data_IF_124981235296
#
_entry.id   IF_124981235296
#
_cell.length_a   1.000
_cell.length_b   1.000
_cell.length_c   1.000
_cell.angle_alpha   90.00
_cell.angle_beta   90.00
_cell.angle_gamma   90.00
#
_symmetry.space_group_name_H-M   'P 1'
#
loop_
_entity.id
_entity.type
_entity.pdbx_description
1 polymer ?
#
# COMPACT_ATOMS: atom_id res chain seq x y z
N UNK A 1 4.20 -13.56 79.13
CA UNK A 1 5.06 -13.10 77.85
C UNK A 1 6.04 -13.61 77.45
N UNK A 2 5.74 -14.88 76.70
CA UNK A 2 6.83 -15.55 75.56
C UNK A 2 7.30 -15.12 74.29
N UNK A 3 8.32 -14.66 74.08
CA UNK A 3 8.99 -14.08 72.68
C UNK A 3 9.40 -15.54 71.94
N UNK A 4 9.73 -16.14 70.59
CA UNK A 4 10.40 -16.57 69.99
C UNK A 4 10.75 -16.01 68.67
N UNK A 5 11.45 -15.51 68.70
CA UNK A 5 12.25 -15.03 67.20
C UNK A 5 12.66 -15.75 66.38
N UNK A 6 12.29 -15.95 65.27
CA UNK A 6 13.01 -17.53 63.89
C UNK A 6 13.09 -16.52 62.69
N UNK A 7 13.84 -15.54 62.48
CA UNK A 7 14.77 -16.23 61.32
C UNK A 7 14.53 -15.62 59.77
N UNK A 8 14.29 -15.03 58.48
CA UNK A 8 14.17 -14.24 57.65
C UNK A 8 14.53 -15.75 56.32
N UNK A 9 13.14 -15.74 55.80
CA UNK A 9 13.18 -15.75 54.41
C UNK A 9 13.94 -15.12 53.50
N UNK A 10 14.53 -15.90 52.84
CA UNK A 10 15.63 -15.98 51.75
C UNK A 10 14.86 -15.58 50.35
N UNK A 11 15.69 -14.86 49.80
CA UNK A 11 15.53 -14.13 48.35
C UNK A 11 14.94 -15.25 46.93
N UNK A 12 13.53 -14.69 46.50
CA UNK A 12 13.53 -15.55 45.46
C UNK A 12 13.43 -14.64 44.22
N UNK A 13 14.66 -14.10 43.32
CA UNK A 13 14.33 -13.50 42.30
C UNK A 13 12.81 -14.44 41.46
N UNK A 14 12.39 -13.13 40.54
CA UNK A 14 11.34 -13.87 39.47
C UNK A 14 12.05 -13.97 38.58
N UNK A 15 12.71 -15.52 38.34
CA UNK A 15 12.88 -16.08 36.74
C UNK A 15 12.84 -15.46 35.35
N UNK A 16 13.56 -14.75 34.99
CA UNK A 16 13.32 -14.50 33.38
C UNK A 16 12.58 -15.74 32.59
N UNK A 17 11.55 -15.83 32.37
CA UNK A 17 10.61 -16.40 31.51
C UNK A 17 10.35 -15.93 30.61
N UNK A 18 11.66 -15.57 29.71
CA UNK A 18 11.56 -15.26 27.96
C UNK A 18 10.27 -16.38 27.64
N UNK A 19 8.93 -15.61 27.64
CA UNK A 19 7.92 -16.32 26.64
C UNK A 19 7.93 -15.60 25.09
N UNK A 20 9.30 -16.69 24.18
CA UNK A 20 9.23 -16.46 23.40
C UNK A 20 7.83 -17.10 22.74
N UNK A 21 6.75 -16.02 22.53
CA UNK A 21 5.51 -16.27 22.35
C UNK A 21 5.93 -15.45 20.52
N UNK A 22 5.77 -16.73 19.68
CA UNK A 22 5.72 -16.29 18.66
C UNK A 22 4.51 -16.46 18.08
N UNK A 23 3.75 -15.27 17.93
CA UNK A 23 2.14 -14.87 17.72
C UNK A 23 1.91 -16.39 16.45
N UNK A 24 1.24 -17.13 16.49
CA UNK A 24 0.66 -18.00 15.60
C UNK A 24 -0.64 -17.32 14.66
N UNK A 25 0.48 -16.56 13.59
CA UNK A 25 -0.08 -15.48 12.50
C UNK A 25 -0.47 -16.33 11.26
N UNK A 26 0.48 -17.36 11.43
CA UNK A 26 0.58 -18.02 9.76
C UNK A 26 -0.64 -19.32 9.56
N UNK A 27 -1.90 -18.86 10.07
CA UNK A 27 -2.77 -19.84 9.45
C UNK A 27 -3.80 -19.38 8.49
N UNK A 28 -3.52 -18.28 8.38
CA UNK A 28 -4.87 -17.17 6.82
C UNK A 28 -4.11 -17.52 5.64
N UNK A 29 -2.92 -17.76 5.49
CA UNK A 29 -2.35 -17.73 4.01
C UNK A 29 -3.35 -18.81 3.17
N UNK A 30 -4.34 -19.60 3.39
CA UNK A 30 -4.57 -20.29 2.42
C UNK A 30 -6.26 -20.06 2.06
N UNK A 31 -7.00 -18.56 2.12
CA UNK A 31 -8.20 -18.67 2.35
C UNK A 31 -7.95 -17.55 0.94
N UNK A 32 -6.67 -17.00 0.77
CA UNK A 32 -6.76 -16.31 -0.94
C UNK A 32 -6.64 -17.02 -1.83
N UNK A 33 -7.15 -17.41 -2.79
CA UNK A 33 -7.58 -17.89 -3.75
C UNK A 33 -8.95 -16.98 -4.68
N UNK A 34 -8.08 -16.92 -5.96
CA UNK A 34 -8.34 -15.99 -6.84
C UNK A 34 -9.90 -15.18 -7.06
N UNK A 35 -10.46 -14.36 -6.73
CA UNK A 35 -11.76 -13.33 -7.29
C UNK A 35 -11.15 -12.38 -8.50
N UNK A 36 -10.63 -12.77 -9.27
CA UNK A 36 -10.51 -12.14 -10.81
C UNK A 36 -9.53 -12.93 -12.23
N UNK A 37 -10.60 -13.47 -12.46
CA UNK A 37 -10.50 -14.17 -13.77
C UNK A 37 -11.22 -13.58 -14.60
N UNK A 38 -10.53 -12.30 -15.22
CA UNK A 38 -11.12 -12.72 -16.98
C UNK A 38 -12.10 -12.59 -17.68
N UNK A 39 -12.98 -12.30 -18.22
CA UNK A 39 -13.43 -12.17 -19.78
C UNK A 39 -13.15 -10.69 -20.44
N UNK A 40 -12.36 -11.07 -20.93
CA UNK A 40 -12.09 -10.36 -22.32
C UNK A 40 -12.67 -10.63 -23.55
N UNK A 41 -13.99 -10.14 -24.03
CA UNK A 41 -14.63 -10.53 -25.44
C UNK A 41 -14.33 -9.61 -26.27
N UNK A 42 -13.29 -10.17 -27.16
CA UNK A 42 -12.59 -9.53 -28.63
C UNK A 42 -13.68 -9.50 -29.69
N UNK A 43 -14.59 -7.91 -30.26
CA UNK A 43 -15.35 -8.35 -31.53
C UNK A 43 -14.57 -7.75 -32.34
N UNK A 44 -13.84 -8.03 -33.28
CA UNK A 44 -13.42 -7.82 -34.43
C UNK A 44 -14.26 -7.54 -35.47
N UNK A 45 -14.83 -6.44 -35.88
CA UNK A 45 -15.36 -6.56 -37.42
C UNK A 45 -14.58 -5.16 -38.09
N UNK A 46 -14.28 -6.13 -39.29
CA UNK A 46 -12.93 -5.92 -40.53
C UNK A 46 -13.74 -5.15 -41.25
N UNK A 47 -12.82 -3.64 -41.61
CA UNK A 47 -13.36 -2.83 -42.81
C UNK A 47 -12.00 -2.99 -43.16
N UNK A 48 -11.86 -2.90 -44.67
CA UNK A 48 -10.85 -2.62 -45.56
C UNK A 48 -11.04 -1.41 -46.37
N UNK A 49 -9.48 -1.13 -46.88
CA UNK A 49 -9.31 0.09 -47.82
C UNK A 49 -9.71 1.57 -47.67
N UNK A 50 -8.59 2.03 -47.52
CA UNK A 50 -7.48 2.11 -48.37
C UNK A 50 -6.74 3.26 -48.25
N UNK A 51 -5.22 2.99 -48.40
CA UNK A 51 -4.10 3.87 -48.05
C UNK A 51 -4.09 5.24 -48.80
N UNK A 52 -3.78 5.86 -47.70
CA UNK A 52 -3.17 7.22 -48.56
C UNK A 52 -1.92 7.81 -48.87
N UNK A 53 -0.85 8.12 -49.84
CA UNK A 53 0.05 8.09 -50.34
C UNK A 53 1.41 8.22 -49.46
N UNK A 54 2.18 7.50 -50.04
CA UNK A 54 3.49 7.60 -49.35
C UNK A 54 4.59 9.38 -49.13
N UNK A 55 4.20 10.12 -48.65
CA UNK A 55 5.38 11.28 -48.12
C UNK A 55 6.72 11.10 -47.39
N UNK A 56 7.37 10.61 -48.63
CA UNK A 56 9.25 10.68 -47.73
C UNK A 56 9.45 12.00 -47.28
N UNK A 57 9.16 12.65 -46.12
CA UNK A 57 10.16 13.12 -44.92
C UNK A 57 11.58 12.75 -44.32
N UNK A 58 12.62 12.33 -45.22
CA UNK A 58 13.41 12.17 -44.30
C UNK A 58 14.22 13.60 -43.91
N UNK A 59 13.99 13.84 -42.63
CA UNK A 59 14.27 15.38 -41.80
C UNK A 59 15.56 14.46 -40.77
N UNK A 60 16.94 14.60 -40.78
CA UNK A 60 18.31 14.45 -39.52
C UNK A 60 17.51 14.98 -38.40
N UNK A 61 16.71 14.35 -37.41
CA UNK A 61 16.61 15.00 -36.24
C UNK A 61 17.79 14.39 -35.39
N UNK A 62 18.61 15.37 -34.73
CA UNK A 62 19.63 15.37 -33.71
C UNK A 62 19.23 14.82 -32.49
N UNK A 63 18.96 13.05 -31.98
CA UNK A 63 19.52 12.55 -31.17
C UNK A 63 19.47 13.60 -29.64
N UNK A 64 18.71 14.46 -29.54
CA UNK A 64 19.16 15.40 -28.15
C UNK A 64 18.95 14.40 -27.09
N UNK A 65 20.07 13.42 -26.65
CA UNK A 65 19.98 12.70 -25.13
C UNK A 65 19.73 13.96 -24.39
N UNK A 66 18.37 14.07 -23.72
CA UNK A 66 18.03 14.57 -22.56
C UNK A 66 18.69 13.49 -21.40
N UNK A 67 19.89 14.10 -20.98
CA UNK A 67 20.20 13.24 -19.61
C UNK A 67 18.82 13.89 -18.78
N UNK A 68 18.12 13.21 -18.56
CA UNK A 68 17.09 13.44 -17.35
C UNK A 68 18.45 13.41 -16.14
N UNK A 69 18.94 14.91 -15.67
CA UNK A 69 19.06 14.65 -13.89
C UNK A 69 18.43 14.06 -12.86
N UNK A 70 18.50 12.82 -12.86
CA UNK A 70 18.07 12.08 -11.47
C UNK A 70 17.85 12.84 -10.42
N UNK A 71 17.28 13.35 -9.93
CA UNK A 71 17.39 14.15 -8.61
C UNK A 71 17.51 13.22 -7.52
N UNK A 72 18.17 12.43 -6.79
CA UNK A 72 18.15 11.83 -5.80
C UNK A 72 16.83 12.12 -5.08
N UNK A 73 15.88 10.86 -5.15
CA UNK A 73 14.62 11.40 -4.60
C UNK A 73 14.90 10.29 -3.31
N UNK A 74 14.48 10.91 -1.95
CA UNK A 74 14.58 10.41 -0.31
C UNK A 74 13.98 9.57 -1.17
N UNK A 75 14.43 8.04 -0.48
CA UNK A 75 13.83 6.63 -0.16
C UNK A 75 12.37 6.90 0.56
N UNK A 76 11.02 6.41 -0.28
CA UNK A 76 9.96 6.36 0.21
C UNK A 76 10.14 5.61 1.60
N UNK A 77 9.31 5.99 2.63
CA UNK A 77 9.38 5.59 4.21
C UNK A 77 7.73 4.94 4.50
N UNK A 78 7.47 4.25 5.22
CA UNK A 78 5.82 4.06 5.67
C UNK A 78 5.54 5.11 6.57
N UNK A 79 6.51 5.96 6.99
CA UNK A 79 5.96 6.93 7.96
C UNK A 79 5.79 8.22 7.04
N UNK A 80 6.06 8.23 5.60
CA UNK A 80 5.61 9.34 4.85
C UNK A 80 4.23 9.64 4.49
N UNK A 81 4.04 10.62 4.19
CA UNK A 81 2.44 11.06 3.22
C UNK A 81 2.68 10.88 2.38
N UNK A 82 1.72 9.96 2.13
CA UNK A 82 1.23 9.98 0.21
C UNK A 82 1.15 11.38 -0.57
N UNK A 83 1.39 10.76 -1.52
CA UNK A 83 1.18 12.32 -2.30
C UNK A 83 0.84 12.07 -3.39
N UNK A 84 -0.40 13.12 -4.02
CA UNK A 84 -1.12 12.84 -5.29
C UNK A 84 -0.15 12.71 -6.50
N UNK A 85 0.96 13.25 -6.60
CA UNK A 85 1.78 13.18 -7.54
C UNK A 85 2.30 11.72 -7.83
N UNK A 86 2.23 10.75 -6.70
CA UNK A 86 3.12 9.71 -6.54
C UNK A 86 2.70 9.04 -8.39
N UNK A 87 3.36 8.25 -8.83
CA UNK A 87 3.50 6.79 -9.43
C UNK A 87 3.28 6.23 -9.18
N UNK A 88 3.41 4.66 -9.85
CA UNK A 88 2.42 3.43 -9.71
C UNK A 88 3.98 2.89 -8.59
N UNK A 89 5.32 3.29 -9.17
CA UNK A 89 6.02 2.91 -8.22
C UNK A 89 6.29 3.57 -7.08
N UNK A 90 6.20 4.64 -6.98
CA UNK A 90 6.30 5.43 -5.33
C UNK A 90 5.01 4.64 -4.60
N UNK A 91 3.88 4.76 -5.06
CA UNK A 91 3.08 4.20 -4.27
C UNK A 91 3.29 2.75 -3.55
N UNK A 92 4.00 1.53 -5.07
CA UNK A 92 3.84 0.58 -4.69
C UNK A 92 5.21 0.05 -3.48
N UNK A 93 5.97 1.60 -4.12
CA UNK A 93 7.21 1.05 -2.75
C UNK A 93 6.73 1.82 -1.61
N UNK A 94 5.66 2.41 -0.77
CA UNK A 94 5.19 3.12 -0.05
C UNK A 94 4.52 2.08 0.92
N UNK A 95 3.19 0.98 0.04
CA UNK A 95 2.77 -0.54 0.36
C UNK A 95 4.06 -0.84 0.99
N UNK A 96 5.09 -1.56 0.54
CA UNK A 96 5.95 -2.45 0.80
C UNK A 96 6.35 -1.71 1.88
N UNK A 97 6.81 -0.99 2.17
CA UNK A 97 7.32 -0.20 3.29
C UNK A 97 5.92 -0.27 4.41
N UNK A 98 4.48 -0.23 4.53
CA UNK A 98 3.71 -0.30 5.30
C UNK A 98 3.79 -1.84 5.58
N UNK A 99 3.79 -3.17 4.64
CA UNK A 99 3.49 -4.23 4.98
C UNK A 99 4.55 -4.96 5.73
N UNK A 100 5.82 -4.19 5.42
CA UNK A 100 7.02 -4.70 5.99
C UNK A 100 6.78 -4.20 7.57
N UNK A 101 6.95 -2.68 8.04
CA UNK A 101 6.87 -2.04 9.25
C UNK A 101 5.23 -1.81 10.20
N UNK A 102 4.10 -2.29 9.48
CA UNK A 102 3.19 -2.37 10.43
C UNK A 102 2.74 -3.62 10.08
N UNK A 103 2.39 -4.46 9.40
CA UNK A 103 1.58 -5.84 9.08
C UNK A 103 3.19 -7.41 9.25
N UNK A 104 4.41 -7.07 9.22
CA UNK A 104 5.41 -7.71 9.80
C UNK A 104 5.88 -8.71 9.17
N UNK A 105 5.07 -8.19 7.45
CA UNK A 105 5.51 -9.14 6.31
C UNK A 105 6.84 -9.09 6.33
N UNK A 106 7.44 -10.40 5.86
CA UNK A 106 8.86 -10.52 4.92
C UNK A 106 8.74 -9.25 3.38
N UNK A 107 10.15 -9.14 3.40
CA UNK A 107 10.40 -7.96 2.68
C UNK A 107 9.74 -8.40 0.68
N UNK A 108 9.96 -9.89 0.82
CA UNK A 108 9.57 -10.37 -0.52
C UNK A 108 8.07 -10.42 -0.54
N UNK A 109 7.52 -10.87 0.31
CA UNK A 109 5.70 -10.75 0.16
C UNK A 109 5.08 -9.64 0.12
N UNK A 110 6.03 -8.41 0.86
CA UNK A 110 5.78 -7.16 0.77
C UNK A 110 5.68 -6.65 -0.16
N UNK A 111 6.96 -6.76 -1.14
CA UNK A 111 7.23 -6.50 -2.41
C UNK A 111 5.90 -7.06 -3.19
N UNK A 112 5.55 -8.31 -3.55
CA UNK A 112 4.43 -8.57 -3.95
C UNK A 112 3.45 -8.30 -4.19
N UNK A 113 2.67 -8.48 -3.01
CA UNK A 113 1.26 -7.89 -2.37
C UNK A 113 1.38 -6.32 -2.78
N UNK A 114 2.30 -5.16 -2.70
CA UNK A 114 2.16 -4.61 -3.46
C UNK A 114 2.37 -3.99 -4.72
N UNK A 115 2.66 -5.33 -5.36
CA UNK A 115 2.64 -5.12 -6.69
C UNK A 115 1.58 -5.18 -7.18
N UNK A 116 0.98 -5.57 -6.68
CA UNK A 116 -0.70 -6.39 -6.84
C UNK A 116 -1.96 -5.21 -6.76
N UNK A 117 -1.56 -4.43 -6.03
CA UNK A 117 -1.98 -2.97 -5.75
C UNK A 117 -1.87 -2.03 -6.99
N UNK A 118 -2.67 -1.96 -7.79
CA UNK A 118 -2.61 -1.20 -9.19
C UNK A 118 -3.25 0.23 -8.44
N UNK A 119 -2.98 0.89 -9.35
CA UNK A 119 -3.38 2.85 -8.89
C UNK A 119 -2.05 3.93 -8.72
N UNK A 120 -2.62 5.18 -9.07
CA UNK A 120 -1.26 5.97 -8.67
C UNK A 120 -1.88 6.57 -7.21
N UNK A 121 -1.07 8.13 -7.18
CA UNK A 121 -1.39 8.72 -5.94
C UNK A 121 -2.57 9.01 -5.09
N UNK A 122 -3.42 9.05 -6.38
CA UNK A 122 -5.42 9.58 -6.20
C UNK A 122 -5.89 8.04 -5.43
N UNK A 123 -5.66 6.97 -6.00
CA UNK A 123 -6.00 5.90 -5.94
C UNK A 123 -6.24 5.52 -4.56
N UNK A 124 -4.93 5.89 -3.78
CA UNK A 124 -4.49 5.77 -2.07
C UNK A 124 -6.18 6.30 -1.40
N UNK A 125 -6.34 7.58 -1.71
CA UNK A 125 -7.44 8.32 -0.96
C UNK A 125 -8.52 8.22 -1.44
N UNK A 126 -8.65 7.21 -2.95
CA UNK A 126 -9.77 7.34 -3.47
C UNK A 126 -10.71 5.85 -2.69
N UNK A 127 -10.49 4.71 -2.30
CA UNK A 127 -10.59 3.63 -1.67
C UNK A 127 -10.81 3.91 -0.60
N UNK A 128 -12.41 3.31 -0.35
CA UNK A 128 -12.98 3.63 0.70
C UNK A 128 -12.52 2.28 1.89
N UNK A 129 -13.31 2.32 2.58
CA UNK A 129 -12.82 1.48 4.30
C UNK A 129 -13.31 0.06 3.53
N UNK A 130 -14.16 -0.14 3.37
CA UNK A 130 -14.64 -1.75 2.70
C UNK A 130 -13.39 -2.41 1.24
N UNK A 131 -12.78 -1.29 0.96
CA UNK A 131 -11.87 -1.90 -0.07
C UNK A 131 -10.31 -1.93 0.54
N UNK A 132 -10.31 -1.44 1.66
CA UNK A 132 -9.25 -1.71 2.39
C UNK A 132 -9.38 -2.96 3.45
N UNK A 133 -10.71 -2.92 4.08
CA UNK A 133 -10.66 -4.28 4.71
C UNK A 133 -10.82 -5.75 3.35
N UNK A 134 -11.26 -5.39 2.59
CA UNK A 134 -10.64 -6.86 1.66
C UNK A 134 -9.36 -6.80 1.45
N UNK A 135 -8.73 -6.08 1.22
CA UNK A 135 -7.24 -5.95 0.65
C UNK A 135 -6.58 -6.57 2.06
N UNK A 136 -6.74 -6.10 3.32
CA UNK A 136 -5.61 -6.23 4.27
C UNK A 136 -6.45 -7.05 5.73
N UNK A 137 -7.90 -7.23 5.94
CA UNK A 137 -8.61 -7.92 6.24
C UNK A 137 -9.17 -7.10 7.72
N UNK A 138 -10.20 -7.64 8.49
CA UNK A 138 -10.67 -6.75 8.96
C UNK A 138 -10.14 -6.12 10.16
N UNK A 139 -9.35 -6.44 10.71
CA UNK A 139 -8.14 -5.79 11.60
C UNK A 139 -7.57 -4.51 11.06
N UNK A 140 -7.30 -4.87 9.81
CA UNK A 140 -6.13 -4.29 9.21
C UNK A 140 -6.48 -3.43 8.47
N UNK A 141 -7.47 -3.12 7.52
CA UNK A 141 -8.55 -2.40 6.43
C UNK A 141 -8.80 -0.79 7.27
N UNK A 142 -9.67 -1.13 8.26
CA UNK A 142 -10.38 0.31 8.64
C UNK A 142 -9.01 0.56 9.74
N UNK A 143 -7.89 -0.08 10.22
CA UNK A 143 -6.74 1.33 10.72
C UNK A 143 -6.02 1.43 9.41
N UNK A 144 -5.68 0.90 8.54
CA UNK A 144 -5.06 1.24 7.24
C UNK A 144 -5.86 3.10 6.34
N UNK A 145 -7.60 2.67 6.45
CA UNK A 145 -7.95 3.67 5.45
C UNK A 145 -8.40 4.81 6.85
N UNK A 146 -8.35 4.82 8.18
CA UNK A 146 -8.12 5.84 9.26
C UNK A 146 -6.62 6.71 9.02
N UNK A 147 -5.88 6.18 8.86
CA UNK A 147 -4.50 6.63 8.83
C UNK A 147 -4.28 7.65 7.51
N UNK A 148 -5.14 6.87 5.85
CA UNK A 148 -5.27 7.30 5.15
C UNK A 148 -5.97 9.15 5.12
N UNK A 149 -7.19 8.60 6.00
CA UNK A 149 -7.95 9.40 6.27
C UNK A 149 -7.50 10.90 6.89
N UNK A 150 -6.49 10.33 7.80
CA UNK A 150 -5.90 11.51 8.74
C UNK A 150 -5.01 12.48 8.20
N UNK A 151 -4.16 12.59 7.00
CA UNK A 151 -3.15 12.28 6.38
C UNK A 151 -3.76 12.76 4.79
N UNK A 152 -5.02 12.89 4.71
CA UNK A 152 -5.32 13.09 3.07
C UNK A 152 -5.05 14.71 2.95
N UNK A 153 -5.39 15.62 4.37
CA UNK A 153 -5.14 16.81 4.31
C UNK A 153 -3.72 17.42 4.69
N UNK A 154 -2.92 16.66 4.30
CA UNK A 154 -1.51 16.87 4.80
C UNK A 154 -1.19 17.86 3.22
N UNK A 155 -0.14 18.49 3.30
CA UNK A 155 0.68 19.47 1.72
C UNK A 155 1.00 17.88 0.89
N UNK A 156 0.43 17.93 -0.41
CA UNK A 156 0.65 17.20 -1.46
C UNK A 156 -0.01 15.74 -1.28
N UNK A 157 -0.45 15.67 -0.17
CA UNK A 157 -1.73 14.35 -0.35
C UNK A 157 -2.75 14.52 -1.36
N UNK A 158 -3.51 15.66 -1.17
CA UNK A 158 -4.60 16.16 -2.21
C UNK A 158 -4.00 17.63 -2.94
N UNK A 159 -4.45 17.64 -4.03
CA UNK A 159 -4.68 19.12 -3.99
C UNK A 159 -6.09 19.90 -3.99
N UNK A 160 -5.75 21.38 -3.69
CA UNK A 160 -6.99 21.80 -3.35
C UNK A 160 -7.50 22.22 -4.45
N UNK A 161 -9.17 22.10 -3.67
CA UNK A 161 -10.07 22.25 -4.82
C UNK A 161 -10.69 20.98 -5.57
N UNK A 162 -9.95 19.71 -5.31
CA UNK A 162 -10.35 18.30 -5.14
C UNK A 162 -11.02 17.86 -3.95
N UNK A 163 -12.21 17.81 -3.90
CA UNK A 163 -13.27 17.20 -2.52
C UNK A 163 -13.37 15.31 -3.19
N UNK A 164 -12.67 14.95 -2.24
CA UNK A 164 -12.98 13.33 -2.21
C UNK A 164 -14.24 13.05 -1.43
N UNK A 165 -14.63 14.41 -0.52
CA UNK A 165 -16.09 14.01 0.09
C UNK A 165 -17.34 13.32 -0.32
N UNK A 166 -17.25 14.19 -1.82
CA UNK A 166 -18.70 13.89 -2.31
C UNK A 166 -19.38 12.21 -2.51
N UNK A 167 -18.22 11.15 -2.66
CA UNK A 167 -18.81 10.23 -2.81
C UNK A 167 -18.53 9.12 -1.24
N UNK A 168 -18.96 9.73 -0.49
CA UNK A 168 -18.78 9.48 0.84
C UNK A 168 -20.90 9.62 1.65
N UNK A 169 -21.09 10.55 0.46
CA UNK A 169 -22.79 10.82 1.20
C UNK A 169 -23.94 10.08 0.57
N UNK A 170 -23.37 9.50 -0.49
CA UNK A 170 -24.03 8.64 -1.68
C UNK A 170 -24.81 7.41 -0.97
N UNK A 171 -24.60 6.78 0.01
CA UNK A 171 -24.89 5.43 0.47
C UNK A 171 -25.75 5.43 1.55
N UNK A 172 -26.18 6.62 2.08
CA UNK A 172 -27.19 6.72 3.40
C UNK A 172 -28.32 7.11 3.20
N UNK A 173 -29.07 5.91 2.10
CA UNK A 173 -30.94 6.07 2.35
C UNK A 173 -31.15 4.42 2.60
#
# INVERSE_FOLDING_TARGET
>A
MHIPEIIPKSCMSPSLEIFSSIPTVYQYFLLWSPIFNKTGELNKTDHQNSAPPAYNCETPQKQARKIKRQKKEKPITATDVPQWKWTKSECQEWYRCIFVKYLGHSDGIAEYVAKEISGWGPSIFSRNEKDWTRLLGEGRGPAMYNLIYKVRRKRGAIPWGISTDECMLANIH
#
